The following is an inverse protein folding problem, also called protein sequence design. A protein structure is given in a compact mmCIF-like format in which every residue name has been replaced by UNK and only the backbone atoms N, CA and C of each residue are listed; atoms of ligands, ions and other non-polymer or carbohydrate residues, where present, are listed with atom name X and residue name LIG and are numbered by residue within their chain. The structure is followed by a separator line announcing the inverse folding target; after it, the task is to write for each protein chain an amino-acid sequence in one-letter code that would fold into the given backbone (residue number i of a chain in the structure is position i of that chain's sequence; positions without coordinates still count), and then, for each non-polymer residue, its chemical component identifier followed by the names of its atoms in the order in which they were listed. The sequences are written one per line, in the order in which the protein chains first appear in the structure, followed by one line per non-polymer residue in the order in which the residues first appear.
data_IF_791714962096
#
_entry.id   IF_791714962096
#
_cell.length_a   1.000
_cell.length_b   1.000
_cell.length_c   1.000
_cell.angle_alpha   90.00
_cell.angle_beta   90.00
_cell.angle_gamma   90.00
#
_symmetry.space_group_name_H-M   'P 1'
#
loop_
_entity.id
_entity.type
_entity.pdbx_description
1 polymer ?
#
# COMPACT_ATOMS: atom_id res chain seq x y z
N UNK A 1 17.14 -6.56 34.93
CA UNK A 1 16.29 -5.78 34.69
C UNK A 1 16.70 -4.20 34.45
N UNK A 2 16.13 -3.96 33.60
CA UNK A 2 16.30 -2.49 33.01
C UNK A 2 15.25 -1.63 33.07
N UNK A 3 14.88 -0.22 33.19
CA UNK A 3 13.64 0.80 33.98
C UNK A 3 13.99 1.47 32.70
N UNK A 4 12.31 1.44 32.36
CA UNK A 4 12.32 2.37 31.05
C UNK A 4 11.25 3.46 31.62
N UNK A 5 10.91 4.42 31.44
CA UNK A 5 10.18 5.40 31.59
C UNK A 5 8.60 5.83 30.27
N UNK A 6 7.45 5.89 30.58
CA UNK A 6 6.41 5.58 29.86
C UNK A 6 6.29 6.81 28.85
N UNK A 7 6.16 7.14 27.53
CA UNK A 7 5.78 8.10 27.25
C UNK A 7 4.78 8.44 26.64
N UNK A 8 3.73 10.10 26.28
CA UNK A 8 2.72 10.68 26.59
C UNK A 8 1.66 9.07 25.43
N UNK A 9 0.58 9.01 25.79
CA UNK A 9 -0.39 7.90 24.92
C UNK A 9 0.37 6.57 24.50
N UNK A 10 1.06 6.15 25.36
CA UNK A 10 1.84 4.86 25.00
C UNK A 10 1.03 3.84 25.92
N UNK A 11 0.15 2.87 25.36
CA UNK A 11 -0.22 1.32 25.80
C UNK A 11 1.66 0.55 26.07
N UNK A 12 0.77 -0.43 27.30
CA UNK A 12 1.38 -2.14 27.57
C UNK A 12 2.13 -2.82 26.43
N UNK A 13 0.48 -2.64 25.48
CA UNK A 13 1.42 -2.98 23.98
C UNK A 13 2.21 -2.41 22.98
N UNK A 14 2.09 -1.53 23.33
CA UNK A 14 3.64 -0.51 22.46
C UNK A 14 4.61 -0.98 23.14
N UNK A 15 4.90 -0.96 24.58
CA UNK A 15 5.81 -1.11 25.13
C UNK A 15 6.54 -2.64 24.82
N UNK A 16 5.55 -3.40 24.79
CA UNK A 16 5.87 -4.93 24.41
C UNK A 16 6.13 -5.17 23.00
N UNK A 17 5.97 -4.39 21.78
CA UNK A 17 6.34 -4.30 20.65
C UNK A 17 7.85 -3.52 20.56
N UNK A 18 8.05 -2.83 21.68
CA UNK A 18 9.39 -1.68 21.24
C UNK A 18 10.67 -2.19 22.18
N UNK A 19 9.97 -3.38 23.12
CA UNK A 19 11.48 -3.59 24.16
C UNK A 19 11.30 -5.12 24.18
N UNK A 20 10.41 -5.93 23.40
CA UNK A 20 10.69 -6.94 23.35
C UNK A 20 10.05 -7.71 21.75
N UNK A 21 9.80 -6.71 20.86
CA UNK A 21 9.42 -6.61 19.72
C UNK A 21 7.95 -7.93 19.36
N UNK A 22 7.05 -7.97 20.06
CA UNK A 22 6.42 -9.19 20.19
C UNK A 22 5.28 -8.98 21.55
N UNK A 23 3.98 -8.71 20.90
CA UNK A 23 2.82 -8.36 21.91
C UNK A 23 2.34 -9.22 22.88
N UNK A 24 3.02 -10.28 22.66
CA UNK A 24 2.49 -11.65 23.94
C UNK A 24 3.98 -11.37 25.23
N UNK A 25 4.75 -10.40 25.01
CA UNK A 25 5.59 -9.96 26.55
C UNK A 25 4.61 -8.83 27.37
N UNK A 26 3.34 -8.54 26.76
CA UNK A 26 2.52 -7.84 27.47
C UNK A 26 2.13 -8.50 28.86
N UNK A 27 1.74 -9.42 29.23
CA UNK A 27 1.70 -10.56 30.04
C UNK A 27 2.81 -10.72 31.23
N UNK A 28 4.62 -10.54 30.64
CA UNK A 28 5.45 -10.36 31.28
C UNK A 28 5.86 -9.04 32.15
N UNK A 29 5.62 -8.13 31.53
CA UNK A 29 5.24 -6.51 31.88
C UNK A 29 4.25 -6.15 32.73
N UNK A 30 2.75 -6.92 32.46
CA UNK A 30 2.16 -7.05 33.29
C UNK A 30 2.69 -7.40 34.90
N UNK A 31 3.06 -8.80 35.09
CA UNK A 31 3.37 -9.51 35.71
C UNK A 31 4.50 -8.96 36.53
N UNK A 32 6.01 -8.39 36.29
CA UNK A 32 6.62 -7.74 36.95
C UNK A 32 6.39 -6.37 37.38
N UNK A 33 5.07 -5.47 36.97
CA UNK A 33 5.12 -3.93 37.12
C UNK A 33 3.90 -4.49 38.28
N UNK A 34 2.93 -5.76 38.46
CA UNK A 34 2.00 -5.46 38.95
C UNK A 34 0.82 -4.51 38.63
N UNK A 35 1.01 -4.61 37.06
CA UNK A 35 -0.15 -3.89 36.18
C UNK A 35 -1.74 -4.66 36.17
N UNK A 36 -2.80 -4.20 35.56
CA UNK A 36 -3.69 -5.35 35.01
C UNK A 36 -3.64 -5.13 33.27
N UNK A 37 -4.22 -5.84 32.83
CA UNK A 37 -3.68 -6.46 30.84
C UNK A 37 -4.19 -4.30 30.71
N UNK A 38 -5.13 -4.11 30.71
CA UNK A 38 -6.14 -2.85 30.55
C UNK A 38 -5.80 -1.78 31.19
N UNK A 39 -4.72 -1.70 32.33
CA UNK A 39 -4.31 -0.71 33.12
C UNK A 39 -3.50 0.50 32.13
N UNK A 40 -4.31 1.88 32.29
CA UNK A 40 -3.76 2.94 31.93
C UNK A 40 -2.29 3.75 32.51
N UNK A 41 -1.24 3.30 31.58
CA UNK A 41 -0.16 3.94 31.78
C UNK A 41 -0.68 5.25 31.95
N UNK A 42 0.30 5.97 32.78
CA UNK A 42 0.41 7.47 33.11
C UNK A 42 1.84 8.02 31.55
N UNK A 43 1.80 9.11 31.40
CA UNK A 43 3.37 9.46 30.65
C UNK A 43 4.08 9.68 32.32
N UNK A 44 5.53 9.40 31.89
CA UNK A 44 6.49 9.82 32.98
C UNK A 44 6.35 8.15 33.93
N UNK A 45 5.59 7.15 33.71
CA UNK A 45 5.63 6.40 34.78
C UNK A 45 6.60 4.72 34.41
N UNK A 46 7.26 4.84 35.58
CA UNK A 46 8.75 3.74 35.29
C UNK A 46 8.37 2.72 35.42
N UNK A 47 8.35 1.80 34.09
CA UNK A 47 8.39 0.59 34.15
C UNK A 47 9.83 -0.21 34.28
N UNK A 48 9.33 -1.80 34.67
CA UNK A 48 10.29 -2.60 35.22
C UNK A 48 10.40 -3.60 34.01
N UNK A 49 11.37 -4.11 32.90
CA UNK A 49 11.72 -4.86 31.89
C UNK A 49 12.70 -5.54 31.64
N UNK A 50 12.63 -6.94 31.54
CA UNK A 50 13.30 -8.14 31.46
C UNK A 50 14.33 -7.47 30.30
N UNK A 51 15.44 -7.83 29.90
CA UNK A 51 16.30 -8.03 28.59
C UNK A 51 15.57 -8.97 27.92
N UNK A 52 16.15 -8.71 26.58
CA UNK A 52 15.49 -9.88 25.74
C UNK A 52 16.18 -10.41 25.69
N UNK A 53 16.05 -11.45 25.96
CA UNK A 53 16.89 -13.04 26.27
C UNK A 53 16.60 -14.28 26.83
N UNK A 54 16.02 -13.65 28.15
CA UNK A 54 15.47 -14.11 29.59
C UNK A 54 14.43 -14.53 29.31
N UNK A 55 13.82 -15.97 28.42
CA UNK A 55 12.63 -16.63 28.60
C UNK A 55 11.26 -16.04 28.65
N UNK A 56 10.87 -15.48 27.94
CA UNK A 56 9.69 -15.11 27.55
C UNK A 56 8.55 -16.38 27.30
N UNK A 57 8.35 -16.75 28.93
CA UNK A 57 7.55 -17.97 28.70
C UNK A 57 6.45 -17.98 28.07
N UNK A 58 6.36 -18.99 26.74
CA UNK A 58 5.24 -18.90 26.03
C UNK A 58 3.89 -19.66 27.13
N UNK A 59 3.12 -19.03 27.12
CA UNK A 59 1.81 -19.46 27.76
C UNK A 59 0.95 -20.69 26.90
N UNK A 60 0.49 -21.41 27.34
CA UNK A 60 -0.41 -22.65 27.11
C UNK A 60 -1.34 -21.53 26.34
N UNK A 61 -1.78 -21.92 24.80
CA UNK A 61 -2.78 -21.74 24.36
C UNK A 61 -3.94 -21.89 24.71
N UNK A 62 -4.53 -22.42 25.42
CA UNK A 62 -5.97 -23.13 25.99
C UNK A 62 -6.79 -22.02 26.39
N UNK A 63 -6.23 -20.71 27.42
CA UNK A 63 -6.90 -19.76 27.56
C UNK A 63 -7.50 -18.86 26.74
N UNK A 64 -6.45 -18.38 25.64
CA UNK A 64 -6.41 -17.34 24.67
C UNK A 64 -7.70 -17.62 23.66
N UNK A 65 -8.33 -18.90 23.72
CA UNK A 65 -9.52 -18.91 22.59
C UNK A 65 -11.00 -18.28 23.24
N UNK A 66 -11.24 -18.11 24.44
CA UNK A 66 -11.90 -17.80 25.01
C UNK A 66 -12.23 -16.47 25.23
N UNK A 67 -11.46 -15.18 25.02
CA UNK A 67 -11.22 -14.03 25.23
C UNK A 67 -11.45 -13.21 24.87
N UNK A 68 -11.03 -13.66 23.31
CA UNK A 68 -11.35 -12.88 21.52
C UNK A 68 -12.59 -13.27 21.25
N UNK A 69 -13.13 -13.89 21.76
CA UNK A 69 -14.65 -13.89 21.03
C UNK A 69 -15.99 -12.59 21.14
N UNK A 70 -15.26 -11.91 21.98
CA UNK A 70 -15.93 -10.70 22.10
C UNK A 70 -14.82 -8.95 22.36
N UNK A 71 -14.24 -9.69 21.76
CA UNK A 71 -13.20 -8.06 21.28
C UNK A 71 -13.85 -7.64 20.20
N UNK A 72 -13.78 -6.43 19.99
CA UNK A 72 -14.30 -6.20 18.36
C UNK A 72 -12.58 -5.53 18.68
N UNK A 73 -12.43 -5.63 17.24
CA UNK A 73 -10.83 -5.63 16.71
C UNK A 73 -11.33 -4.31 15.76
N UNK A 74 -11.10 -3.10 16.39
CA UNK A 74 -10.91 -1.75 15.80
C UNK A 74 -10.43 -2.19 14.64
N UNK A 75 -10.86 -2.47 13.53
CA UNK A 75 -9.93 -2.07 11.97
C UNK A 75 -9.99 -0.73 12.17
N UNK A 76 -8.77 -0.44 12.51
CA UNK A 76 -8.32 1.09 12.34
C UNK A 76 -7.42 0.25 10.95
N UNK A 77 -7.74 0.45 9.91
CA UNK A 77 -7.08 0.38 8.75
C UNK A 77 -5.97 1.41 8.90
N UNK A 78 -4.50 1.69 9.67
CA UNK A 78 -3.33 2.52 9.44
C UNK A 78 -2.82 2.38 7.86
N UNK A 79 -3.25 2.87 7.05
CA UNK A 79 -2.61 3.45 5.86
C UNK A 79 -1.08 3.17 6.05
N UNK A 80 -0.45 2.73 6.16
CA UNK A 80 1.22 3.27 6.27
C UNK A 80 1.53 3.58 4.99
N UNK A 81 1.64 5.06 4.97
CA UNK A 81 1.73 6.12 3.31
C UNK A 81 2.96 5.36 3.30
N UNK A 82 2.79 4.73 2.12
CA UNK A 82 3.92 3.82 1.54
C UNK A 82 4.86 5.57 0.61
N UNK A 83 5.94 5.49 1.06
CA UNK A 83 6.25 6.72 0.45
C UNK A 83 7.11 6.09 -0.96
N UNK A 84 6.69 6.90 -1.96
CA UNK A 84 6.86 5.67 -3.21
C UNK A 84 8.21 5.89 -3.13
N UNK A 85 9.19 4.71 -3.87
CA UNK A 85 10.52 4.97 -4.08
C UNK A 85 11.47 6.08 -4.71
N UNK A 86 11.93 7.04 -4.43
CA UNK A 86 12.35 7.94 -4.74
C UNK A 86 12.85 8.79 -5.92
N UNK A 87 12.78 7.32 -6.91
CA UNK A 87 13.53 7.19 -8.18
C UNK A 87 12.44 6.64 -9.02
N UNK A 88 11.21 6.39 -8.77
CA UNK A 88 10.19 6.00 -9.81
C UNK A 88 9.00 6.66 -9.80
N UNK A 89 9.25 7.48 -11.46
CA UNK A 89 8.16 8.27 -11.61
C UNK A 89 6.33 7.43 -11.90
N UNK A 90 5.35 8.12 -11.03
CA UNK A 90 3.87 7.22 -11.35
C UNK A 90 3.74 6.92 -12.77
N UNK A 91 2.94 5.80 -12.76
CA UNK A 91 2.53 5.47 -14.23
C UNK A 91 0.75 5.69 -13.77
N UNK A 92 -0.20 5.94 -14.78
CA UNK A 92 -1.07 6.45 -14.60
C UNK A 92 -2.29 5.68 -15.79
N UNK A 93 -3.52 5.01 -15.25
CA UNK A 93 -4.20 3.96 -15.93
C UNK A 93 -5.55 3.90 -15.94
N UNK A 94 -6.04 2.96 -16.84
CA UNK A 94 -7.82 3.07 -16.25
C UNK A 94 -8.80 3.58 -17.21
N UNK A 95 -9.87 4.01 -16.89
CA UNK A 95 -10.97 4.74 -18.26
C UNK A 95 -10.84 5.55 -18.07
N UNK A 96 -11.31 6.55 -19.21
CA UNK A 96 -11.63 8.00 -19.46
C UNK A 96 -12.45 8.46 -20.46
N UNK A 97 -12.47 9.53 -20.77
CA UNK A 97 -13.39 10.02 -21.45
C UNK A 97 -12.39 10.76 -22.69
N UNK A 98 -13.06 10.37 -23.93
CA UNK A 98 -12.24 10.36 -24.96
C UNK A 98 -11.00 11.95 -24.88
N UNK A 99 -10.45 11.73 -24.95
CA UNK A 99 -8.78 13.49 -25.34
C UNK A 99 -9.05 14.03 -23.56
N UNK A 100 -8.43 12.91 -22.50
CA UNK A 100 -8.09 13.30 -21.40
C UNK A 100 -6.80 14.72 -21.17
N UNK A 101 -7.27 15.87 -20.97
CA UNK A 101 -5.86 16.77 -20.81
C UNK A 101 -5.45 16.56 -19.74
N UNK A 102 -4.08 16.81 -19.36
CA UNK A 102 -3.58 16.76 -17.72
C UNK A 102 -4.12 16.38 -16.70
N UNK A 103 -5.08 17.09 -16.22
CA UNK A 103 -6.41 17.46 -14.68
C UNK A 103 -6.55 16.30 -15.18
N UNK A 104 -7.10 15.47 -16.44
CA UNK A 104 -7.65 14.29 -16.56
C UNK A 104 -7.08 13.04 -16.11
N UNK A 105 -5.61 12.55 -16.83
CA UNK A 105 -4.47 12.03 -16.34
C UNK A 105 -4.64 11.77 -14.62
N UNK A 106 -4.41 13.00 -14.82
CA UNK A 106 -3.79 12.68 -13.24
C UNK A 106 -5.35 12.30 -12.05
N UNK A 107 -6.54 12.14 -12.65
CA UNK A 107 -7.17 11.46 -11.61
C UNK A 107 -7.64 10.15 -12.51
N UNK A 108 -6.54 9.60 -12.94
CA UNK A 108 -6.77 8.18 -13.17
C UNK A 108 -6.24 7.19 -12.20
N UNK A 109 -6.12 6.09 -12.53
CA UNK A 109 -5.53 4.94 -11.26
C UNK A 109 -3.92 5.53 -11.35
N UNK A 110 -3.19 5.48 -10.14
CA UNK A 110 -1.71 5.50 -10.11
C UNK A 110 -0.87 3.78 -9.52
N UNK A 111 -0.17 4.17 -10.47
CA UNK A 111 0.81 2.62 -9.86
C UNK A 111 2.31 3.22 -9.98
N UNK A 112 3.34 2.66 -9.07
CA UNK A 112 4.63 3.07 -9.61
C UNK A 112 5.36 1.61 -9.74
N UNK A 113 5.95 1.51 -10.96
CA UNK A 113 6.56 0.85 -11.45
C UNK A 113 8.10 1.37 -12.26
N UNK A 114 8.96 -0.39 -12.04
CA UNK A 114 9.88 0.22 -12.74
C UNK A 114 9.62 -0.49 -14.14
N UNK A 115 10.49 -0.40 -15.39
CA UNK A 115 10.86 -0.62 -17.25
C UNK A 115 10.37 -2.20 -16.93
N UNK A 116 9.36 -3.37 -16.36
CA UNK A 116 8.64 -4.46 -16.72
C UNK A 116 7.94 -4.62 -16.56
N UNK A 117 7.54 -5.88 -17.49
CA UNK A 117 5.98 -6.38 -17.22
C UNK A 117 5.15 -6.05 -16.18
N UNK A 118 3.70 -5.89 -16.53
CA UNK A 118 2.75 -5.06 -15.79
C UNK A 118 1.24 -5.74 -16.13
N UNK A 119 1.01 -6.74 -15.02
CA UNK A 119 -0.62 -6.74 -15.35
C UNK A 119 -1.71 -5.58 -14.57
N UNK A 120 -2.40 -5.20 -15.23
CA UNK A 120 -3.12 -4.07 -14.67
C UNK A 120 -4.86 -4.46 -14.88
N UNK A 121 -5.32 -4.41 -13.83
CA UNK A 121 -7.12 -4.21 -13.88
C UNK A 121 -7.52 -3.08 -14.14
N UNK A 122 -8.66 -3.24 -14.66
CA UNK A 122 -9.33 -1.94 -14.96
C UNK A 122 -11.17 -2.53 -15.26
N UNK A 123 -11.92 -1.49 -14.95
CA UNK A 123 -13.69 -1.85 -15.40
C UNK A 123 -13.98 -0.52 -16.40
N UNK A 124 -14.25 -0.86 -17.59
CA UNK A 124 -14.51 0.40 -18.22
C UNK A 124 -15.98 0.52 -19.02
N UNK A 125 -17.12 0.99 -18.48
CA UNK A 125 -18.14 1.54 -19.26
C UNK A 125 -18.26 2.50 -20.17
N UNK A 126 -18.22 1.97 -20.82
CA UNK A 126 -18.38 3.26 -22.37
C UNK A 126 -17.45 4.58 -22.36
N UNK A 127 -16.13 4.32 -21.94
CA UNK A 127 -14.86 5.27 -21.74
C UNK A 127 -13.59 4.31 -22.51
N UNK A 128 -12.89 5.47 -22.61
CA UNK A 128 -11.73 5.15 -23.91
C UNK A 128 -10.41 4.52 -22.71
N UNK A 129 -10.30 3.50 -23.10
CA UNK A 129 -8.79 3.01 -21.63
C UNK A 129 -7.65 4.32 -22.18
N UNK A 130 -6.71 4.18 -20.65
CA UNK A 130 -5.50 4.66 -21.05
C UNK A 130 -4.27 4.41 -20.53
N UNK A 131 -3.13 4.25 -20.82
CA UNK A 131 -2.25 3.95 -19.92
C UNK A 131 -1.01 4.80 -20.10
N UNK A 132 -0.87 5.64 -19.26
CA UNK A 132 0.00 6.70 -19.75
C UNK A 132 1.55 6.62 -18.22
N UNK A 133 2.42 6.71 -18.93
CA UNK A 133 3.83 6.63 -18.62
C UNK A 133 5.09 7.44 -18.72
N UNK A 134 6.11 7.36 -18.35
CA UNK A 134 6.52 8.68 -18.32
C UNK A 134 7.90 8.26 -19.44
N UNK A 135 7.43 9.29 -20.58
CA UNK A 135 8.69 8.74 -21.48
C UNK A 135 10.18 8.40 -21.18
N UNK A 136 10.86 8.42 -20.71
CA UNK A 136 11.96 8.02 -19.90
C UNK A 136 12.41 6.89 -19.93
N UNK A 137 10.88 5.64 -19.70
CA UNK A 137 10.97 4.64 -19.53
C UNK A 137 10.67 3.99 -20.52
N UNK A 138 11.07 4.72 -21.77
CA UNK A 138 11.41 4.14 -23.18
C UNK A 138 9.84 3.47 -23.77
N UNK A 139 9.71 2.81 -24.81
CA UNK A 139 8.82 1.94 -25.43
C UNK A 139 8.11 1.16 -24.83
N UNK A 140 6.64 1.39 -24.68
CA UNK A 140 5.83 0.83 -24.63
C UNK A 140 5.66 -0.25 -26.19
N UNK A 141 5.78 -1.79 -25.56
CA UNK A 141 6.11 -2.47 -26.93
C UNK A 141 5.14 -3.64 -27.25
N UNK A 142 4.44 -3.78 -26.04
CA UNK A 142 2.92 -4.87 -26.31
C UNK A 142 2.24 -4.46 -25.59
N UNK A 143 1.03 -4.77 -25.94
CA UNK A 143 -0.11 -4.46 -24.61
C UNK A 143 -1.34 -6.11 -25.31
N UNK A 144 -0.71 -7.25 -24.38
CA UNK A 144 -2.15 -8.03 -23.99
C UNK A 144 -3.33 -8.26 -23.56
N UNK A 145 -4.28 -8.52 -24.30
CA UNK A 145 -5.66 -8.47 -23.76
C UNK A 145 -5.96 -9.73 -23.22
N UNK A 146 -6.98 -9.65 -22.12
CA UNK A 146 -7.12 -10.92 -21.53
C UNK A 146 -7.30 -12.37 -22.60
N UNK A 147 -7.70 -12.00 -23.79
CA UNK A 147 -7.23 -13.55 -24.25
C UNK A 147 -5.83 -13.65 -24.81
N UNK A 148 -4.72 -12.96 -24.71
CA UNK A 148 -3.62 -12.96 -24.88
C UNK A 148 -3.32 -12.92 -26.48
N UNK A 149 -4.11 -12.17 -26.93
CA UNK A 149 -3.89 -11.24 -28.25
C UNK A 149 -2.96 -9.93 -28.17
N UNK A 150 -1.81 -9.44 -28.90
CA UNK A 150 -1.03 -8.41 -28.38
C UNK A 150 -2.14 -7.24 -29.51
N UNK A 151 -2.72 -6.08 -29.12
CA UNK A 151 -3.39 -4.81 -29.01
C UNK A 151 -2.51 -3.98 -29.49
N UNK A 152 -1.20 -4.02 -29.28
CA UNK A 152 -0.63 -2.23 -28.94
C UNK A 152 -0.91 -1.47 -30.43
N UNK A 153 -1.10 -1.93 -31.16
CA UNK A 153 -1.01 -0.92 -32.53
C UNK A 153 -2.91 -0.27 -32.74
N UNK A 154 -3.83 -0.96 -31.73
CA UNK A 154 -4.98 -0.50 -31.64
C UNK A 154 -5.13 0.91 -30.69
N UNK A 155 -3.56 1.11 -29.90
CA UNK A 155 -3.93 2.38 -29.47
C UNK A 155 -2.68 3.30 -30.61
N UNK A 156 -3.64 4.76 -29.86
CA UNK A 156 -2.75 5.69 -29.92
C UNK A 156 -1.70 6.44 -29.10
N UNK A 157 -0.61 7.07 -29.78
CA UNK A 157 0.44 7.61 -28.47
C UNK A 157 0.12 9.08 -29.06
N UNK A 158 0.25 10.09 -27.64
CA UNK A 158 1.36 11.05 -28.04
C UNK A 158 1.79 11.60 -26.46
N UNK A 159 2.92 12.35 -26.91
CA UNK A 159 3.23 13.09 -25.46
C UNK A 159 2.86 14.05 -25.03
N UNK A 160 2.67 14.17 -23.54
CA UNK A 160 1.92 15.34 -22.51
C UNK A 160 2.89 15.64 -21.39
N UNK A 161 3.18 16.87 -21.32
CA UNK A 161 3.85 17.32 -20.24
C UNK A 161 3.11 17.59 -19.06
N UNK A 162 3.31 16.84 -17.63
CA UNK A 162 2.60 16.29 -16.73
C UNK A 162 3.90 17.06 -15.75
N UNK A 163 2.76 17.99 -14.53
CA UNK A 163 3.72 18.51 -13.38
C UNK A 163 3.29 17.59 -12.53
N UNK A 164 4.23 17.02 -11.70
CA UNK A 164 4.06 16.12 -10.61
C UNK A 164 4.83 16.99 -9.68
N UNK A 165 4.43 17.05 -8.16
CA UNK A 165 5.29 17.25 -7.50
C UNK A 165 6.31 18.96 -7.66
N UNK A 166 5.43 19.55 -8.67
CA UNK A 166 5.96 21.16 -8.76
C UNK A 166 6.99 21.08 -10.12
N UNK A 167 7.28 19.72 -10.51
CA UNK A 167 8.62 19.80 -11.83
C UNK A 167 7.47 18.89 -13.13
N UNK A 168 7.67 19.41 -14.45
CA UNK A 168 7.22 19.59 -15.69
C UNK A 168 7.86 18.15 -16.16
N UNK A 169 7.23 16.76 -16.32
CA UNK A 169 7.56 15.43 -17.18
C UNK A 169 7.37 15.36 -18.30
N UNK A 170 7.69 14.22 -18.96
CA UNK A 170 7.09 14.20 -20.27
C UNK A 170 6.84 12.69 -19.98
N UNK A 171 5.44 12.64 -20.68
CA UNK A 171 4.54 11.39 -20.37
C UNK A 171 4.04 10.79 -21.26
N UNK A 172 3.88 9.70 -21.93
CA UNK A 172 3.87 9.20 -23.55
C UNK A 172 1.93 8.53 -22.62
N UNK A 173 1.34 9.32 -23.40
CA UNK A 173 -0.40 8.76 -23.14
C UNK A 173 -0.56 7.80 -24.29
N UNK A 174 -0.93 6.37 -23.73
CA UNK A 174 -1.55 5.43 -24.93
C UNK A 174 -2.71 5.32 -24.50
N UNK A 175 -3.97 5.26 -25.63
CA UNK A 175 -4.93 5.21 -25.76
C UNK A 175 -6.10 4.52 -26.73
N UNK A 176 -6.93 4.04 -26.36
CA UNK A 176 -7.54 2.68 -27.12
C UNK A 176 -8.41 3.85 -27.55
N UNK A 177 -8.59 4.16 -28.88
CA UNK A 177 -9.52 5.07 -29.64
C UNK A 177 -10.71 4.76 -29.89
N UNK A 178 -11.32 3.75 -29.36
CA UNK A 178 -12.60 2.62 -29.77
C UNK A 178 -12.84 2.54 -28.30
N UNK A 179 -14.43 3.43 -27.63
CA UNK A 179 -15.07 3.36 -26.45
C UNK A 179 -14.93 1.28 -26.68
N UNK A 180 -14.53 0.89 -25.51
CA UNK A 180 -14.64 -0.26 -24.76
C UNK A 180 -15.79 -0.52 -23.92
N UNK A 181 -17.02 -1.54 -24.71
CA UNK A 181 -17.86 -1.84 -23.56
C UNK A 181 -17.23 -3.66 -22.85
N UNK A 182 -16.71 -2.80 -21.64
CA UNK A 182 -16.21 -3.80 -21.18
C UNK A 182 -16.49 -3.72 -19.55
N UNK A 183 -18.17 -4.51 -19.29
CA UNK A 183 -19.19 -4.55 -18.70
C UNK A 183 -18.24 -5.26 -17.35
N UNK A 184 -17.16 -6.21 -17.26
CA UNK A 184 -16.59 -6.80 -16.11
C UNK A 184 -15.13 -6.71 -16.27
N UNK A 185 -14.48 -6.74 -14.54
CA UNK A 185 -13.29 -6.07 -14.80
C UNK A 185 -12.27 -6.92 -15.65
N UNK A 186 -11.73 -6.70 -16.92
CA UNK A 186 -10.85 -7.11 -17.57
C UNK A 186 -9.28 -6.95 -17.21
N UNK A 187 -8.20 -7.49 -17.61
CA UNK A 187 -6.80 -7.74 -17.29
C UNK A 187 -6.52 -6.81 -18.76
N UNK A 188 -4.93 -5.66 -18.89
CA UNK A 188 -4.09 -5.80 -19.87
C UNK A 188 -2.85 -6.21 -18.94
N UNK A 189 -2.17 -6.85 -19.88
CA UNK A 189 -0.49 -7.34 -19.71
C UNK A 189 0.00 -6.78 -20.71
N UNK A 190 1.10 -5.08 -20.13
CA UNK A 190 2.49 -4.75 -20.60
C UNK A 190 3.56 -4.85 -20.90
N UNK A 191 3.80 -4.85 -21.97
CA UNK A 191 5.66 -4.75 -21.86
C UNK A 191 6.37 -4.56 -22.53
N UNK A 192 7.27 -3.62 -21.67
CA UNK A 192 8.53 -2.39 -22.31
C UNK A 192 10.01 -3.17 -22.26
N UNK A 193 10.33 -2.47 -23.38
CA UNK A 193 11.58 -2.82 -23.76
C UNK A 193 12.69 -1.98 -23.34
#
# INVERSE_FOLDING_TARGET
MKQITTESGQSIIDIAMQEYGTPEALVTICADNALEYDADLMPGQSLNIREPGVDVIPYRNDQIVAQYANTVINTHTSSIPVTPPSNVLPCFYGPGAAGLNGAGILQLAVVYKDKKAATLTYTADMQRLYYVYPADQGALTHIYEPGGYDIVSSFTAETVNLTIDGVAVAYIVRCLERDTYLTTADNFILNFI
#
